data_IF_272975610020
#
_entry.id   IF_272975610020
#
_cell.length_a   1.000
_cell.length_b   1.000
_cell.length_c   1.000
_cell.angle_alpha   90.00
_cell.angle_beta   90.00
_cell.angle_gamma   90.00
#
_symmetry.space_group_name_H-M   'P 1'
#
loop_
_entity.id
_entity.type
_entity.pdbx_description
1 polymer ?
#
# COMPACT_ATOMS: atom_id res chain seq x y z
N UNK A 1 -19.39 -11.93 -8.59
CA UNK A 1 -18.18 -11.22 -9.00
C UNK A 1 -18.63 -9.91 -7.63
N UNK A 2 -17.75 -9.07 -6.84
CA UNK A 2 -17.67 -8.51 -6.23
C UNK A 2 -17.13 -7.19 -6.81
N UNK A 3 -17.91 -6.10 -7.41
CA UNK A 3 -16.74 -4.78 -7.97
C UNK A 3 -16.74 -3.73 -6.52
N UNK A 4 -15.21 -3.42 -6.64
CA UNK A 4 -15.11 -2.96 -5.49
C UNK A 4 -14.68 -1.60 -6.17
N UNK A 5 -15.54 -0.18 -5.56
CA UNK A 5 -15.15 1.40 -6.11
C UNK A 5 -15.12 2.07 -5.15
N UNK A 6 -13.24 2.68 -5.23
CA UNK A 6 -12.87 3.54 -4.40
C UNK A 6 -13.73 4.91 -3.59
N UNK A 7 -13.79 4.71 -2.68
CA UNK A 7 -14.25 6.59 -2.11
C UNK A 7 -13.23 7.78 -2.72
N UNK A 8 -13.47 8.46 -3.78
CA UNK A 8 -12.93 9.45 -4.17
C UNK A 8 -12.87 10.06 -3.32
N UNK A 9 -13.48 10.39 -2.64
CA UNK A 9 -13.60 11.78 -1.10
C UNK A 9 -12.47 11.94 -0.52
N UNK A 10 -12.06 10.16 -0.23
CA UNK A 10 -10.61 9.88 0.99
C UNK A 10 -9.58 10.95 -0.25
N UNK A 11 -8.97 12.29 0.48
CA UNK A 11 -7.93 12.61 0.16
C UNK A 11 -6.29 12.06 1.25
N UNK A 12 -6.59 11.65 2.17
CA UNK A 12 -5.17 11.48 3.25
C UNK A 12 -5.93 10.15 3.91
N UNK A 13 -5.30 9.20 3.68
CA UNK A 13 -5.00 7.92 4.30
C UNK A 13 -5.73 6.62 4.01
N UNK A 14 -6.30 5.56 4.43
CA UNK A 14 -6.68 4.40 3.78
C UNK A 14 -8.56 4.68 3.70
N UNK A 15 -8.58 4.08 2.22
CA UNK A 15 -10.04 3.95 1.79
C UNK A 15 -9.84 2.30 1.91
N UNK A 16 -10.40 1.71 2.96
CA UNK A 16 -11.06 0.47 2.87
C UNK A 16 -12.04 0.06 2.10
N UNK A 17 -11.74 -0.93 1.23
CA UNK A 17 -12.57 -1.50 -0.40
C UNK A 17 -13.18 -2.61 0.14
N UNK A 18 -11.91 -3.39 1.26
CA UNK A 18 -12.35 -5.25 1.05
C UNK A 18 -11.79 -5.48 2.54
N UNK A 19 -12.62 -5.79 3.80
CA UNK A 19 -11.80 -6.67 4.84
C UNK A 19 -12.57 -7.61 5.08
N UNK A 20 -11.73 -8.72 5.54
CA UNK A 20 -12.27 -10.14 5.29
C UNK A 20 -11.21 -10.60 6.34
N UNK A 21 -11.28 -11.72 6.97
CA UNK A 21 -10.33 -12.53 7.61
C UNK A 21 -9.28 -13.20 7.01
N UNK A 22 -9.09 -13.14 5.74
CA UNK A 22 -7.91 -13.69 4.89
C UNK A 22 -7.65 -13.05 3.76
N UNK A 23 -8.28 -11.79 3.73
CA UNK A 23 -8.33 -11.19 2.29
C UNK A 23 -8.57 -9.01 2.73
N UNK A 24 -7.55 -8.39 2.88
CA UNK A 24 -8.12 -7.28 2.77
C UNK A 24 -7.54 -6.53 1.83
N UNK A 25 -8.29 -5.44 1.15
CA UNK A 25 -7.60 -4.33 -0.02
C UNK A 25 -7.77 -3.23 0.34
N UNK A 26 -7.28 -2.08 -0.10
CA UNK A 26 -6.77 -0.29 0.88
C UNK A 26 -6.97 0.20 -0.24
N UNK A 27 -7.03 1.15 -0.56
CA UNK A 27 -7.00 1.73 -1.79
C UNK A 27 -6.06 3.13 -0.39
N UNK A 28 -4.96 3.68 -0.70
CA UNK A 28 -4.15 4.19 0.36
C UNK A 28 -3.53 5.68 -0.58
N UNK A 29 -3.99 7.08 -0.30
CA UNK A 29 -3.63 7.90 -0.55
C UNK A 29 -2.61 8.96 0.24
N UNK A 30 -1.51 8.72 -0.41
CA UNK A 30 -0.37 9.27 0.41
C UNK A 30 0.14 11.06 0.31
N UNK A 31 -0.45 12.07 0.64
CA UNK A 31 0.06 13.24 0.76
C UNK A 31 1.35 13.81 0.32
N UNK A 32 1.79 14.97 -0.57
CA UNK A 32 3.16 15.10 -0.31
C UNK A 32 3.79 15.40 1.11
N UNK A 33 5.13 15.46 1.65
CA UNK A 33 5.60 15.29 2.92
C UNK A 33 5.04 14.55 3.59
N UNK A 34 3.82 13.40 3.40
CA UNK A 34 3.46 12.41 4.34
C UNK A 34 4.62 11.22 4.15
N UNK A 35 4.27 10.09 5.77
CA UNK A 35 4.76 9.40 5.85
C UNK A 35 3.78 7.89 6.54
N UNK A 36 3.73 7.01 5.82
CA UNK A 36 3.53 5.97 7.13
C UNK A 36 4.57 5.44 7.48
N UNK A 37 4.29 5.44 8.79
CA UNK A 37 5.25 5.26 9.54
C UNK A 37 5.96 3.58 9.78
N UNK A 38 6.76 2.88 10.32
CA UNK A 38 7.58 1.20 9.92
C UNK A 38 6.55 0.63 10.57
N UNK A 39 6.12 -0.29 10.16
CA UNK A 39 5.35 -1.31 10.57
C UNK A 39 5.22 -2.69 10.13
N UNK A 40 5.25 -3.70 10.21
CA UNK A 40 4.87 -4.56 9.54
C UNK A 40 3.31 -5.92 9.95
N UNK A 41 2.92 -6.70 8.75
CA UNK A 41 1.75 -7.35 8.64
C UNK A 41 2.43 -9.24 8.85
N UNK A 42 1.58 -9.53 9.18
CA UNK A 42 1.30 -11.17 9.81
C UNK A 42 0.79 -11.75 8.12
N UNK A 43 0.57 -10.74 7.49
CA UNK A 43 0.17 -11.49 6.08
C UNK A 43 0.97 -10.59 4.58
N UNK A 44 0.96 -12.11 3.85
CA UNK A 44 1.72 -11.46 2.78
C UNK A 44 0.80 -9.81 2.08
N UNK A 45 2.14 -9.46 2.04
CA UNK A 45 1.81 -7.64 1.64
C UNK A 45 1.82 -7.63 -0.21
N UNK A 46 1.00 -6.95 -0.83
CA UNK A 46 0.99 -6.77 -2.14
C UNK A 46 0.88 -5.27 -2.42
N UNK A 47 1.97 -4.45 -2.98
CA UNK A 47 1.72 -2.86 -2.90
C UNK A 47 1.86 -2.86 -4.21
N UNK A 48 0.62 -2.26 -4.59
CA UNK A 48 0.72 -1.70 -6.51
C UNK A 48 0.52 0.01 -6.83
N UNK A 49 1.69 0.43 -6.73
CA UNK A 49 1.70 1.72 -7.24
C UNK A 49 0.63 2.53 -8.44
N UNK A 50 -0.57 3.26 -8.01
CA UNK A 50 -1.68 3.80 -9.33
C UNK A 50 -1.40 5.00 -9.31
N UNK A 51 -1.15 5.54 -8.54
CA UNK A 51 -0.77 7.66 -8.89
C UNK A 51 0.36 8.08 -8.28
N UNK A 52 0.94 9.47 -9.42
CA UNK A 52 2.54 9.35 -8.35
C UNK A 52 3.42 8.68 -8.20
N UNK A 53 4.15 9.55 -7.14
CA UNK A 53 5.73 8.83 -6.43
C UNK A 53 5.24 8.43 -5.64
N UNK A 54 5.62 7.34 -4.57
CA UNK A 54 6.28 6.81 -3.13
C UNK A 54 7.42 6.03 -3.33
N UNK A 55 8.26 6.57 -2.02
CA UNK A 55 9.29 5.96 -1.74
C UNK A 55 8.75 5.09 -0.65
N UNK A 56 8.76 3.24 -1.21
CA UNK A 56 8.73 1.93 -0.36
C UNK A 56 10.19 1.96 0.49
N UNK A 57 9.84 1.74 1.65
CA UNK A 57 11.14 1.28 2.49
C UNK A 57 10.45 -0.04 3.49
N UNK A 58 11.98 -0.80 3.40
CA UNK A 58 12.40 -1.75 4.12
C UNK A 58 14.01 -1.25 4.52
N UNK A 59 13.72 -2.40 6.01
CA UNK A 59 15.36 -2.02 6.73
C UNK A 59 16.16 -2.37 5.90
N UNK A 60 16.29 -2.43 4.37
CA UNK A 60 17.66 -3.23 3.46
C UNK A 60 17.66 -2.11 2.56
N UNK A 61 16.46 -1.99 2.05
CA UNK A 61 15.99 -0.81 0.70
C UNK A 61 15.38 0.15 0.85
N UNK A 62 15.47 1.12 -0.41
CA UNK A 62 14.71 1.99 -0.79
C UNK A 62 14.24 2.04 -2.45
N UNK A 63 12.98 1.90 -2.67
CA UNK A 63 12.42 1.34 -3.59
C UNK A 63 11.32 2.93 -4.17
N UNK A 64 11.83 2.99 -5.01
CA UNK A 64 10.41 4.47 -6.06
C UNK A 64 9.88 3.28 -6.91
N UNK A 65 8.69 3.76 -6.06
CA UNK A 65 6.93 3.30 -6.63
C UNK A 65 6.78 4.19 -7.06
N UNK A 66 6.29 3.71 -8.59
CA UNK A 66 5.37 4.32 -9.52
C UNK A 66 4.38 4.20 -10.39
N UNK A 67 3.60 4.31 -10.92
CA UNK A 67 2.04 3.75 -11.88
C UNK A 67 2.42 2.21 -12.61
N UNK A 68 2.22 1.48 -12.17
CA UNK A 68 2.71 0.02 -12.14
C UNK A 68 3.59 -0.74 -11.93
N UNK A 69 4.40 -0.11 -10.97
CA UNK A 69 5.41 -0.82 -10.27
C UNK A 69 4.78 -1.82 -8.73
N UNK A 70 4.81 -2.47 -8.53
CA UNK A 70 4.72 -3.43 -7.51
C UNK A 70 5.95 -4.10 -6.54
N UNK A 71 5.82 -4.00 -5.43
CA UNK A 71 6.06 -4.98 -4.38
C UNK A 71 5.57 -5.92 -3.61
N UNK A 72 5.67 -6.74 -3.28
CA UNK A 72 5.51 -8.04 -2.39
C UNK A 72 6.18 -8.53 -1.43
N UNK A 73 5.94 -8.03 0.25
CA UNK A 73 6.57 -8.65 1.17
C UNK A 73 5.62 -9.60 1.37
N UNK A 74 7.05 -10.67 2.52
CA UNK A 74 6.33 -11.88 2.94
C UNK A 74 5.77 -11.26 4.25
N UNK A 75 5.17 -12.22 5.03
CA UNK A 75 4.16 -12.44 6.55
C UNK A 75 5.60 -12.02 7.25
N UNK A 76 5.61 -10.81 8.03
CA UNK A 76 6.85 -10.38 9.28
C UNK A 76 7.17 -9.30 8.75
N UNK A 77 7.95 -8.91 7.68
CA UNK A 77 8.80 -7.71 6.87
C UNK A 77 8.07 -6.32 7.20
N UNK A 78 9.20 -5.89 8.42
CA UNK A 78 9.34 -4.49 8.26
C UNK A 78 9.48 -3.41 6.93
N UNK A 79 8.15 -2.48 6.94
CA UNK A 79 8.40 -1.36 5.75
C UNK A 79 7.64 -0.32 6.17
N UNK A 80 8.16 1.02 5.64
CA UNK A 80 6.89 1.75 5.29
C UNK A 80 6.87 2.35 4.14
N UNK A 81 6.19 3.93 4.58
CA UNK A 81 6.13 4.71 2.65
C UNK A 81 6.74 6.18 2.97
N UNK A 82 6.56 6.77 2.25
CA UNK A 82 7.28 8.22 2.11
C UNK A 82 6.50 8.80 0.68
N UNK A 83 6.22 10.41 0.66
CA UNK A 83 5.74 10.62 -0.52
C UNK A 83 6.76 11.92 -0.54
N UNK A 84 7.67 12.20 -0.44
CA UNK A 84 8.92 13.06 -0.26
C UNK A 84 8.56 14.32 -1.13
N UNK A 85 8.07 14.11 -2.34
CA UNK A 85 8.28 14.67 -4.04
C UNK A 85 7.00 15.29 -4.16
N UNK A 86 6.31 14.17 -4.51
CA UNK A 86 4.45 14.72 -4.79
C UNK A 86 3.59 13.63 -4.02
N UNK A 87 2.66 14.03 -3.85
CA UNK A 87 1.57 12.93 -3.52
C UNK A 87 1.47 11.71 -4.38
N UNK A 88 1.64 10.62 -3.54
CA UNK A 88 1.30 9.24 -3.91
C UNK A 88 0.11 8.61 -3.84
N UNK A 89 -0.54 7.48 -4.58
CA UNK A 89 -1.36 6.27 -4.50
C UNK A 89 -0.88 5.03 -4.98
N UNK A 90 -1.16 4.35 -3.91
CA UNK A 90 -1.38 2.51 -4.00
C UNK A 90 -2.55 2.47 -3.57
N UNK A 91 -2.59 0.60 -3.67
CA UNK A 91 -3.21 -0.38 -3.91
C UNK A 91 -2.77 -1.40 -2.87
N UNK A 92 -3.33 -1.38 -1.62
CA UNK A 92 -2.66 -2.28 -0.79
C UNK A 92 -3.00 -3.67 -0.40
N UNK A 93 -3.00 -4.91 -0.72
CA UNK A 93 -3.36 -6.19 -0.43
C UNK A 93 -3.57 -6.53 0.34
N UNK A 94 -3.35 -7.14 1.49
CA UNK A 94 -3.02 -8.22 2.08
C UNK A 94 -4.16 -9.16 2.22
N UNK A 95 -3.27 -10.79 2.05
CA UNK A 95 -3.31 -11.73 1.84
C UNK A 95 -3.09 -12.61 2.56
N UNK A 96 -3.58 -14.05 2.82
CA UNK A 96 -3.43 -15.43 2.68
C UNK A 96 -2.99 -15.99 1.48
N UNK A 97 -1.92 -16.22 1.03
CA UNK A 97 -2.45 -16.44 -0.65
C UNK A 97 -1.82 -18.39 -0.25
N UNK A 98 -2.93 -18.65 -1.17
CA UNK A 98 -2.86 -20.89 -1.30
C UNK A 98 -1.39 -20.74 -1.73
N UNK A 99 -1.32 -21.83 -1.21
CA UNK A 99 0.37 -22.99 -1.10
C UNK A 99 -0.07 -23.50 -2.55
#
# INVERSE_FOLDING_TARGET
>A
MKVLTPDTTVSEGPDRMLSEHHLSIVRLVLPKGKTIKRHRSMMTVTVVAIKGSIQFHTDDEVTTLVPGKAVVMQPGEFHWLEAPDEAGEVMVVHGVLAQ
#
